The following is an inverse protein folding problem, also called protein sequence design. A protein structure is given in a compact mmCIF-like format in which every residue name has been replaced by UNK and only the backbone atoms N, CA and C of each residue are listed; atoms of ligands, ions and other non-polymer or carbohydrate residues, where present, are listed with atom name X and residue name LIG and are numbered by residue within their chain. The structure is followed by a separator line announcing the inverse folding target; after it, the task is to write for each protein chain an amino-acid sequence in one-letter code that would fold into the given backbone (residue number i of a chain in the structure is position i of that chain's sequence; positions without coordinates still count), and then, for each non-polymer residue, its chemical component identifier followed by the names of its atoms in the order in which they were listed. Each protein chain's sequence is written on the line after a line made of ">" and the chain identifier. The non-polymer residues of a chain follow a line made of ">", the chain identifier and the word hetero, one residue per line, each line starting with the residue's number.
data_IF_404899596116
#
_entry.id   IF_404899596116
#
_cell.length_a   1.000
_cell.length_b   1.000
_cell.length_c   1.000
_cell.angle_alpha   90.00
_cell.angle_beta   90.00
_cell.angle_gamma   90.00
#
_symmetry.space_group_name_H-M   'P 1'
#
loop_
_entity.id
_entity.type
_entity.pdbx_description
1 polymer ?
#
# COMPACT_ATOMS: atom_id res chain seq x y z
N UNK A 1 7.15 16.76 5.49
CA UNK A 1 6.24 16.56 4.41
C UNK A 1 5.52 15.04 6.09
N UNK A 2 4.34 15.04 5.99
CA UNK A 2 3.89 14.37 6.96
C UNK A 2 3.44 12.87 5.77
N UNK A 3 2.91 12.04 6.83
CA UNK A 3 2.48 10.34 6.17
C UNK A 3 0.75 10.36 6.49
N UNK A 4 0.47 10.06 5.44
CA UNK A 4 -1.16 9.70 5.71
C UNK A 4 -1.13 8.19 5.45
N UNK A 5 -2.02 7.15 6.16
CA UNK A 5 -2.26 5.70 5.49
C UNK A 5 -3.42 6.30 4.51
N UNK A 6 -3.09 5.75 3.42
CA UNK A 6 -3.72 6.31 2.16
C UNK A 6 -5.07 5.21 1.53
N UNK A 7 -6.15 5.37 2.53
CA UNK A 7 -6.89 4.36 2.48
C UNK A 7 -8.60 5.36 2.62
N UNK A 8 -9.87 4.79 2.41
CA UNK A 8 -10.40 5.01 2.56
C UNK A 8 -11.47 5.05 3.47
N UNK A 9 -10.63 4.36 4.36
CA UNK A 9 -10.97 3.64 5.89
C UNK A 9 -10.76 5.07 7.00
N UNK A 10 -11.55 5.98 6.93
CA UNK A 10 -11.57 7.35 7.51
C UNK A 10 -10.83 7.43 9.36
N UNK A 11 -11.08 6.36 9.51
CA UNK A 11 -10.44 7.33 11.18
C UNK A 11 -9.18 6.80 11.01
N UNK A 12 -8.17 6.19 9.90
CA UNK A 12 -6.88 6.34 9.78
C UNK A 12 -6.42 7.50 8.88
N UNK A 13 -7.23 8.15 8.18
CA UNK A 13 -6.75 9.63 7.91
C UNK A 13 -6.71 10.66 8.77
N UNK A 14 -7.16 10.54 10.30
CA UNK A 14 -7.11 11.10 11.43
C UNK A 14 -5.88 11.24 11.78
N UNK A 15 -4.98 10.37 11.49
CA UNK A 15 -3.55 10.13 12.09
C UNK A 15 -2.28 10.45 11.23
N UNK A 16 -2.13 11.92 10.86
CA UNK A 16 -1.30 12.25 10.08
C UNK A 16 -0.06 11.82 10.67
N UNK A 17 1.22 11.06 10.35
CA UNK A 17 2.56 10.97 10.69
C UNK A 17 3.28 11.98 10.46
N UNK A 18 4.45 12.34 11.43
CA UNK A 18 5.59 13.22 10.83
C UNK A 18 6.64 12.83 11.56
N UNK A 19 8.20 12.90 11.16
CA UNK A 19 9.26 12.95 11.70
C UNK A 19 9.19 14.50 12.43
N UNK A 20 9.08 14.83 13.77
CA UNK A 20 9.29 15.71 14.33
C UNK A 20 10.35 16.50 14.31
N UNK A 21 11.31 17.58 14.17
CA UNK A 21 12.10 18.43 15.33
C UNK A 21 12.17 17.99 16.09
N UNK A 22 13.07 17.92 16.91
CA UNK A 22 13.01 17.62 18.44
C UNK A 22 14.39 19.05 18.68
N UNK A 23 14.28 20.61 19.24
CA UNK A 23 14.98 21.49 19.46
C UNK A 23 15.96 20.92 20.35
N UNK A 24 16.73 22.13 21.13
CA UNK A 24 17.63 22.26 21.93
C UNK A 24 17.25 21.95 23.52
N UNK A 25 15.99 22.64 23.86
CA UNK A 25 15.35 22.71 24.81
C UNK A 25 14.40 21.25 24.54
N UNK A 26 13.95 20.36 24.10
CA UNK A 26 13.31 19.12 24.26
C UNK A 26 12.09 19.83 23.14
N UNK A 27 11.62 20.93 22.81
CA UNK A 27 10.64 21.05 22.03
C UNK A 27 10.39 20.44 21.06
N UNK A 28 9.46 20.16 20.66
CA UNK A 28 9.02 18.79 18.97
C UNK A 28 8.18 19.81 18.66
N UNK A 29 8.91 20.22 17.42
CA UNK A 29 8.09 20.89 16.12
C UNK A 29 7.77 20.02 14.58
N UNK A 30 6.80 20.26 13.68
CA UNK A 30 7.05 20.17 12.55
C UNK A 30 6.69 21.57 11.53
N UNK A 31 7.30 22.51 12.10
CA UNK A 31 7.92 23.49 11.82
C UNK A 31 9.04 23.44 10.93
N UNK A 32 9.64 24.10 10.02
CA UNK A 32 10.77 24.16 9.09
C UNK A 32 11.41 25.81 8.64
N UNK A 33 11.48 26.06 9.83
CA UNK A 33 12.30 28.05 9.33
C UNK A 33 13.54 27.50 9.82
N UNK A 34 14.92 28.87 9.04
CA UNK A 34 15.79 29.04 9.79
C UNK A 34 16.34 29.06 11.58
N UNK A 35 15.48 29.69 11.96
CA UNK A 35 15.40 30.37 13.53
C UNK A 35 15.68 28.55 14.34
N UNK A 36 14.37 27.37 13.89
CA UNK A 36 14.29 26.47 13.74
C UNK A 36 15.39 25.26 13.71
N UNK A 37 16.14 25.30 12.36
CA UNK A 37 17.13 24.95 12.22
C UNK A 37 18.18 24.79 12.49
N UNK A 38 18.54 25.75 13.07
CA UNK A 38 19.78 25.79 14.27
C UNK A 38 19.37 25.67 15.83
N UNK A 39 18.47 25.26 16.44
CA UNK A 39 18.20 24.16 17.89
C UNK A 39 17.73 23.20 17.12
N UNK A 40 17.61 22.64 16.12
CA UNK A 40 17.21 20.84 16.03
C UNK A 40 18.57 20.25 16.46
N UNK A 41 18.27 18.87 17.90
CA UNK A 41 19.22 18.48 18.37
C UNK A 41 18.98 16.91 17.71
N UNK A 42 17.68 16.61 17.28
CA UNK A 42 17.59 15.41 16.46
C UNK A 42 15.94 15.36 16.22
N UNK A 43 15.35 14.27 15.82
CA UNK A 43 14.01 14.07 15.42
C UNK A 43 13.16 12.72 16.36
N UNK A 44 12.12 12.43 16.18
CA UNK A 44 11.47 11.78 16.34
C UNK A 44 10.00 11.49 16.15
N UNK A 45 9.41 9.97 16.01
CA UNK A 45 8.57 10.15 14.83
C UNK A 45 7.08 10.54 15.82
N UNK A 46 6.10 11.44 15.22
CA UNK A 46 5.12 12.00 15.78
C UNK A 46 3.53 11.23 14.96
N UNK A 47 2.41 12.04 15.74
CA UNK A 47 1.21 11.80 15.19
C UNK A 47 0.39 12.49 15.56
N UNK A 48 -0.43 13.15 14.51
CA UNK A 48 -1.27 14.47 15.38
C UNK A 48 -2.21 14.01 15.99
N UNK A 49 -2.35 13.15 16.67
CA UNK A 49 -3.53 12.73 17.99
C UNK A 49 -2.93 12.89 18.66
N UNK A 50 -1.53 13.13 19.29
CA UNK A 50 -0.78 13.51 19.75
C UNK A 50 0.51 12.81 20.27
N UNK A 51 0.24 10.98 19.79
CA UNK A 51 1.33 10.14 20.26
C UNK A 51 2.67 10.64 19.74
N UNK A 52 3.41 9.87 20.64
CA UNK A 52 5.10 10.00 19.96
C UNK A 52 6.23 8.93 19.75
N UNK A 53 6.94 8.74 19.12
CA UNK A 53 7.75 7.63 19.19
C UNK A 53 8.49 7.56 20.04
N UNK A 54 8.80 6.02 20.51
CA UNK A 54 10.05 5.76 21.61
C UNK A 54 11.43 6.35 20.92
N UNK A 55 11.81 6.12 19.80
CA UNK A 55 13.41 6.22 19.50
C UNK A 55 13.60 7.51 19.23
N UNK A 56 15.13 8.19 19.37
CA UNK A 56 15.03 9.44 19.60
C UNK A 56 16.35 9.06 18.40
N UNK A 57 16.78 9.86 17.18
CA UNK A 57 17.53 9.95 16.51
C UNK A 57 18.17 11.42 16.52
N UNK A 58 19.40 11.32 17.21
CA UNK A 58 20.67 12.71 17.24
C UNK A 58 20.58 12.92 16.14
N UNK A 59 20.59 14.07 15.63
CA UNK A 59 21.38 14.94 14.62
C UNK A 59 23.01 14.71 14.68
N UNK A 60 23.14 14.93 15.73
CA UNK A 60 25.11 14.11 15.70
C UNK A 60 25.43 12.70 14.93
N UNK A 61 24.89 12.28 15.01
CA UNK A 61 25.02 10.90 14.21
C UNK A 61 24.77 10.98 12.62
N UNK A 62 24.13 12.20 12.01
CA UNK A 62 24.14 12.67 10.63
C UNK A 62 25.04 13.53 10.33
N UNK A 63 26.51 13.46 10.09
CA UNK A 63 27.55 14.22 9.57
C UNK A 63 26.97 15.24 8.72
N UNK A 64 27.02 16.62 8.75
CA UNK A 64 26.62 17.36 7.71
C UNK A 64 25.10 17.97 6.86
N UNK A 65 24.43 17.00 8.23
CA UNK A 65 23.21 17.26 8.12
C UNK A 65 22.73 18.77 8.89
N UNK A 66 22.82 19.56 8.05
CA UNK A 66 22.23 20.94 8.44
C UNK A 66 20.67 21.33 8.73
N UNK A 67 19.25 20.73 7.57
CA UNK A 67 18.22 21.04 7.50
C UNK A 67 17.58 20.24 9.26
N UNK A 68 16.37 21.02 8.86
CA UNK A 68 15.41 21.02 10.34
C UNK A 68 14.62 19.77 9.17
N UNK A 69 14.69 19.08 8.70
CA UNK A 69 13.78 18.15 8.18
C UNK A 69 14.57 17.29 7.91
N UNK A 70 13.98 15.83 8.76
CA UNK A 70 15.21 14.68 8.89
C UNK A 70 15.63 14.23 7.71
N UNK A 71 16.65 13.61 7.75
CA UNK A 71 17.48 12.62 6.55
C UNK A 71 16.28 11.50 6.66
N UNK A 72 16.25 11.15 5.13
CA UNK A 72 15.55 10.26 4.42
C UNK A 72 15.50 8.74 5.23
N UNK A 73 16.69 8.70 5.68
CA UNK A 73 16.84 6.90 6.85
C UNK A 73 16.18 7.46 8.13
N UNK A 74 16.17 8.66 8.31
CA UNK A 74 15.19 9.03 9.83
C UNK A 74 13.38 9.07 9.63
N UNK A 75 13.40 9.63 8.38
CA UNK A 75 12.05 9.25 7.83
C UNK A 75 11.38 8.24 7.97
N UNK A 76 12.45 7.87 7.19
CA UNK A 76 11.80 5.99 6.79
C UNK A 76 11.08 5.27 6.04
N UNK A 77 9.61 6.23 5.49
CA UNK A 77 8.79 6.12 4.59
C UNK A 77 9.46 5.33 3.58
N UNK A 78 10.44 4.99 2.59
CA UNK A 78 10.49 4.28 1.52
C UNK A 78 10.89 2.89 2.17
N UNK A 79 11.42 2.70 3.19
CA UNK A 79 11.89 1.32 3.58
C UNK A 79 10.95 0.83 4.72
N UNK A 80 9.70 1.37 5.11
CA UNK A 80 9.02 1.17 5.84
C UNK A 80 9.33 0.99 7.45
N UNK A 81 10.57 1.78 8.27
CA UNK A 81 11.24 1.75 8.73
C UNK A 81 11.22 3.43 9.88
N UNK A 82 12.05 3.30 10.28
CA UNK A 82 12.81 4.87 11.41
C UNK A 82 11.21 5.27 11.65
N UNK A 83 11.19 6.55 11.84
CA UNK A 83 10.18 6.99 12.34
C UNK A 83 8.63 7.00 11.24
N UNK A 84 8.52 6.43 10.29
CA UNK A 84 7.65 6.05 9.72
C UNK A 84 7.13 4.87 10.18
N UNK A 85 7.85 3.74 10.51
CA UNK A 85 7.61 2.73 11.07
C UNK A 85 6.96 2.90 12.70
N UNK A 86 7.88 3.22 13.46
CA UNK A 86 7.10 3.56 14.54
C UNK A 86 5.45 3.94 14.12
N UNK A 87 5.09 4.61 13.45
CA UNK A 87 3.96 5.79 13.43
C UNK A 87 3.78 4.52 12.90
N UNK A 88 3.51 3.36 11.68
CA UNK A 88 3.00 2.38 11.29
C UNK A 88 2.39 1.40 12.09
N UNK A 89 3.47 0.89 13.35
CA UNK A 89 2.78 0.51 14.34
C UNK A 89 2.27 0.82 15.11
N UNK A 90 2.19 2.57 15.60
CA UNK A 90 0.81 3.12 16.23
C UNK A 90 -0.49 3.07 15.69
N UNK A 91 -0.08 3.42 14.87
CA UNK A 91 -1.59 3.17 13.49
C UNK A 91 -2.43 1.98 13.89
N UNK A 92 -1.80 0.67 13.75
CA UNK A 92 -2.69 -0.84 13.85
C UNK A 92 -2.30 -0.45 15.30
N UNK A 93 -1.80 0.29 16.19
CA UNK A 93 -2.47 -0.32 17.75
C UNK A 93 -3.62 0.39 18.37
N UNK A 94 -3.74 1.57 17.69
CA UNK A 94 -4.64 2.33 18.02
C UNK A 94 -6.29 1.88 17.25
N UNK A 95 -6.24 1.86 15.84
CA UNK A 95 -7.36 0.86 14.99
C UNK A 95 -7.02 -0.12 14.73
N UNK A 96 -7.88 -0.75 15.17
CA UNK A 96 -8.18 -2.15 15.37
C UNK A 96 -8.67 -2.75 14.32
N UNK A 97 -9.81 -1.58 13.64
CA UNK A 97 -10.35 -2.18 12.22
C UNK A 97 -9.34 -1.82 10.89
N UNK A 98 -8.32 -1.44 11.22
CA UNK A 98 -7.49 -0.79 9.92
C UNK A 98 -7.02 -2.42 9.50
N UNK A 99 -6.10 -3.22 10.10
CA UNK A 99 -5.75 -4.42 9.26
C UNK A 99 -6.44 -5.37 8.54
N UNK A 100 -8.00 -5.39 9.35
CA UNK A 100 -9.10 -5.65 8.58
C UNK A 100 -9.49 -4.96 7.49
N UNK A 101 -9.78 -3.75 7.63
CA UNK A 101 -9.68 -3.28 6.23
C UNK A 101 -8.84 -3.34 5.27
N UNK A 102 -7.42 -3.07 5.60
CA UNK A 102 -6.63 -3.49 4.95
C UNK A 102 -6.14 -4.55 3.97
N UNK A 103 -6.53 -6.17 4.74
CA UNK A 103 -6.99 -7.22 4.27
C UNK A 103 -7.95 -6.98 3.51
N UNK A 104 -8.93 -6.59 3.49
CA UNK A 104 -10.37 -6.42 2.77
C UNK A 104 -10.32 -6.01 1.49
N UNK A 105 -9.17 -5.01 1.41
CA UNK A 105 -9.04 -4.15 0.06
C UNK A 105 -8.02 -5.21 -0.62
N UNK A 106 -7.05 -5.54 0.30
CA UNK A 106 -6.03 -6.60 -0.93
C UNK A 106 -6.83 -7.42 -1.30
N UNK A 107 -7.92 -8.01 -0.79
CA UNK A 107 -8.91 -9.18 -1.04
C UNK A 107 -9.65 -8.75 -2.55
N UNK A 108 -10.17 -7.34 -2.21
CA UNK A 108 -11.04 -7.36 -3.17
C UNK A 108 -9.91 -6.79 -5.02
N UNK A 109 -8.86 -5.96 -4.58
CA UNK A 109 -7.64 -5.99 -5.44
C UNK A 109 -7.25 -7.68 -5.81
N UNK A 110 -7.31 -8.23 -5.31
CA UNK A 110 -6.50 -9.38 -5.63
C UNK A 110 -7.69 -10.12 -6.90
N UNK A 111 -9.22 -10.37 -6.31
CA UNK A 111 -9.98 -10.45 -6.39
C UNK A 111 -10.23 -10.11 -7.90
N UNK A 112 -9.97 -8.92 -8.27
CA UNK A 112 -10.24 -8.18 -9.06
C UNK A 112 -8.81 -8.33 -10.45
N UNK A 113 -7.63 -8.65 -9.96
CA UNK A 113 -6.69 -9.13 -10.42
C UNK A 113 -7.18 -10.66 -11.48
N UNK A 114 -7.81 -11.53 -10.55
CA UNK A 114 -8.28 -12.99 -11.09
C UNK A 114 -8.67 -12.99 -12.00
N UNK A 115 -10.34 -11.95 -11.71
CA UNK A 115 -10.82 -11.85 -12.87
C UNK A 115 -10.32 -11.18 -14.09
N UNK A 116 -10.09 -10.40 -13.95
CA UNK A 116 -9.33 -9.75 -15.24
C UNK A 116 -7.77 -10.60 -15.88
N UNK A 117 -7.12 -11.88 -15.24
CA UNK A 117 -6.64 -13.03 -15.87
C UNK A 117 -7.78 -14.27 -16.16
N UNK A 118 -8.71 -14.21 -15.58
CA UNK A 118 -9.30 -14.83 -16.20
C UNK A 118 -10.12 -14.12 -17.95
N UNK A 119 -10.22 -13.21 -17.61
CA UNK A 119 -11.05 -12.48 -19.12
C UNK A 119 -10.04 -12.50 -20.30
N UNK A 120 -8.68 -12.53 -19.51
CA UNK A 120 -8.05 -12.60 -21.07
C UNK A 120 -7.37 -13.90 -20.90
N UNK A 121 -7.09 -14.73 -20.12
CA UNK A 121 -7.20 -16.10 -20.41
C UNK A 121 -8.18 -16.95 -21.42
N UNK A 122 -9.89 -16.78 -21.23
CA UNK A 122 -10.87 -16.98 -21.93
C UNK A 122 -10.91 -15.99 -23.28
N UNK A 123 -10.42 -14.89 -23.52
CA UNK A 123 -10.03 -14.12 -24.71
C UNK A 123 -9.25 -14.79 -25.80
N UNK A 124 -8.04 -15.69 -24.83
CA UNK A 124 -7.03 -16.31 -25.86
C UNK A 124 -7.23 -17.85 -26.17
N UNK A 125 -8.82 -18.34 -25.86
CA UNK A 125 -9.53 -19.41 -25.94
C UNK A 125 -8.96 -20.50 -24.33
N UNK A 126 -8.50 -20.21 -23.59
CA UNK A 126 -8.31 -21.58 -22.70
C UNK A 126 -9.51 -21.67 -22.46
N UNK A 127 -9.88 -22.90 -21.77
CA UNK A 127 -10.83 -24.19 -21.27
C UNK A 127 -11.29 -23.48 -20.32
N UNK A 128 -12.51 -24.15 -19.86
CA UNK A 128 -13.00 -23.72 -18.53
C UNK A 128 -12.50 -24.60 -17.41
N UNK A 129 -11.84 -26.02 -18.42
CA UNK A 129 -10.45 -26.63 -17.60
C UNK A 129 -9.57 -26.33 -16.66
N UNK A 130 -8.96 -25.45 -17.62
CA UNK A 130 -7.67 -25.01 -17.94
C UNK A 130 -7.60 -24.03 -16.46
N UNK A 131 -8.91 -23.50 -16.54
CA UNK A 131 -9.23 -22.31 -15.93
C UNK A 131 -9.34 -22.55 -14.54
N UNK A 132 -10.15 -23.25 -14.54
CA UNK A 132 -10.37 -23.54 -13.30
C UNK A 132 -9.50 -24.87 -12.37
N UNK A 133 -8.41 -25.25 -13.04
CA UNK A 133 -7.44 -25.94 -12.56
C UNK A 133 -5.98 -25.10 -12.30
N UNK A 134 -5.73 -24.10 -12.42
CA UNK A 134 -5.16 -22.91 -12.49
C UNK A 134 -5.50 -21.97 -11.03
N UNK A 135 -6.97 -21.76 -11.14
CA UNK A 135 -7.51 -21.33 -9.96
C UNK A 135 -7.68 -22.31 -8.69
N UNK A 136 -7.03 -23.73 -8.97
CA UNK A 136 -7.78 -24.41 -7.41
C UNK A 136 -8.89 -24.87 -7.41
N UNK A 137 -9.48 -24.63 -8.70
CA UNK A 137 -10.83 -25.12 -8.53
C UNK A 137 -11.52 -25.99 -9.59
N UNK A 138 -12.53 -26.48 -9.52
CA UNK A 138 -13.47 -27.61 -10.55
C UNK A 138 -14.06 -26.37 -11.58
N UNK A 139 -13.63 -27.39 -12.79
CA UNK A 139 -14.75 -26.91 -13.99
C UNK A 139 -15.52 -26.02 -14.01
N UNK A 140 -16.98 -26.90 -13.10
CA UNK A 140 -18.00 -26.56 -13.56
C UNK A 140 -17.94 -25.60 -12.26
N UNK A 141 -16.93 -25.33 -11.24
CA UNK A 141 -17.58 -24.45 -10.58
C UNK A 141 -16.88 -22.68 -11.16
N UNK A 142 -15.58 -23.40 -11.65
CA UNK A 142 -15.06 -21.83 -12.85
C UNK A 142 -15.94 -21.68 -13.83
N UNK A 143 -17.08 -22.23 -14.55
CA UNK A 143 -18.12 -21.64 -15.52
C UNK A 143 -19.06 -20.88 -14.53
N UNK A 144 -19.57 -21.58 -13.44
CA UNK A 144 -20.57 -20.88 -12.68
C UNK A 144 -20.13 -19.63 -12.10
N UNK A 145 -18.93 -19.43 -11.80
CA UNK A 145 -18.28 -18.17 -11.17
C UNK A 145 -18.52 -17.21 -12.64
N UNK A 146 -17.92 -17.69 -13.64
CA UNK A 146 -16.96 -16.76 -14.68
C UNK A 146 -17.61 -16.97 -16.04
N UNK A 147 -18.36 -17.68 -16.28
CA UNK A 147 -19.08 -17.91 -17.29
C UNK A 147 -19.61 -16.83 -18.10
N UNK A 148 -20.77 -16.25 -17.22
CA UNK A 148 -21.85 -15.12 -17.74
C UNK A 148 -20.84 -14.30 -18.13
N UNK A 149 -19.84 -14.12 -17.89
CA UNK A 149 -18.95 -12.55 -17.94
C UNK A 149 -18.06 -12.69 -18.58
N UNK A 150 -17.31 -13.82 -18.83
CA UNK A 150 -16.70 -14.04 -20.01
C UNK A 150 -17.29 -15.20 -21.20
N UNK A 151 -18.03 -15.02 -21.89
CA UNK A 151 -18.32 -16.28 -22.95
C UNK A 151 -17.03 -16.44 -24.03
N UNK A 152 -16.86 -17.25 -24.66
CA UNK A 152 -16.00 -17.92 -25.71
C UNK A 152 -15.79 -16.91 -27.02
N UNK A 153 -15.13 -16.78 -27.39
CA UNK A 153 -14.61 -15.83 -28.49
C UNK A 153 -15.28 -16.94 -29.56
N UNK A 154 -16.16 -15.95 -30.33
CA UNK A 154 -17.10 -16.87 -31.41
C UNK A 154 -15.70 -18.14 -32.58
N UNK A 155 -16.53 -18.55 -32.23
CA UNK A 155 -15.47 -19.89 -33.24
C UNK A 155 -15.91 -19.33 -34.92
N UNK A 156 -14.79 -19.25 -34.79
CA UNK A 156 -14.45 -18.99 -36.53
C UNK A 156 -14.84 -20.13 -36.98
N UNK A 157 -15.70 -20.40 -37.82
CA UNK A 157 -15.80 -21.63 -38.47
C UNK A 157 -15.21 -21.16 -40.08
N UNK A 158 -14.08 -21.35 -40.07
CA UNK A 158 -13.01 -21.29 -41.54
C UNK A 158 -14.37 -22.17 -42.80
N UNK A 159 -15.06 -21.68 -43.68
CA UNK A 159 -15.52 -22.25 -44.58
C UNK A 159 -14.36 -22.71 -45.09
N UNK A 160 -14.54 -24.17 -45.35
CA UNK A 160 -13.62 -25.14 -45.27
C UNK A 160 -14.37 -25.29 -47.24
N UNK A 161 -14.48 -24.50 -48.32
CA UNK A 161 -14.77 -24.32 -49.52
C UNK A 161 -14.20 -25.56 -50.07
N UNK A 162 -14.50 -26.74 -50.25
CA UNK A 162 -14.09 -27.96 -50.53
C UNK A 162 -14.72 -28.00 -51.87
N UNK A 163 -13.42 -27.12 -52.69
CA UNK A 163 -13.73 -27.53 -54.35
C UNK A 163 -13.75 -29.02 -54.78
N UNK A 164 -14.83 -29.43 -55.44
CA UNK A 164 -14.96 -30.63 -56.09
C UNK A 164 -14.71 -30.36 -57.38
N UNK A 165 -14.11 -31.44 -57.88
CA UNK A 165 -13.33 -31.97 -59.35
C UNK A 165 -14.57 -31.91 -60.14
#
# INVERSE_FOLDING_TARGET
>A
MGWVHDTDYAPACEHEGYPAAVLDDGTETSVHTEPIRIRVSGWRAACECGWRGTQFWPRSAFRGWTSSIAPDEVAGFATGHGAYGEWFEHLHAVLPGLAVHDAAQELADARETLDQAVATARASGASWTLIGNAAGITRQAAHERWGVAYPAPPRTTGTTTRSAR
#
